data_IF_308584464905
#
_entry.id   IF_308584464905
#
_cell.length_a   1.000
_cell.length_b   1.000
_cell.length_c   1.000
_cell.angle_alpha   90.00
_cell.angle_beta   90.00
_cell.angle_gamma   90.00
#
_symmetry.space_group_name_H-M   'P 1'
#
loop_
_entity.id
_entity.type
_entity.pdbx_description
1 polymer ?
#
# COMPACT_ATOMS: atom_id res chain seq x y z
N UNK A 1 -20.37 -1.80 20.28
CA UNK A 1 -19.12 -1.44 19.95
C UNK A 1 -17.95 -2.91 19.58
N UNK A 2 -17.02 -2.93 18.52
CA UNK A 2 -16.70 -3.63 18.36
C UNK A 2 -15.70 -3.18 19.08
N UNK A 3 -14.39 -4.16 19.64
CA UNK A 3 -13.71 -4.29 20.38
C UNK A 3 -12.20 -3.84 19.55
N UNK A 4 -11.06 -2.85 20.20
CA UNK A 4 -10.15 -1.94 19.64
C UNK A 4 -9.35 -3.43 19.13
N UNK A 5 -8.31 -3.01 17.97
CA UNK A 5 -7.60 -3.74 17.67
C UNK A 5 -6.17 -3.84 18.80
N UNK A 6 -5.73 -4.96 19.34
CA UNK A 6 -4.52 -5.20 20.17
C UNK A 6 -3.58 -4.41 19.22
N UNK A 7 -2.52 -4.60 19.91
CA UNK A 7 -0.93 -4.06 19.72
C UNK A 7 -0.69 -5.04 18.65
N UNK A 8 -0.42 -6.02 18.83
CA UNK A 8 -0.17 -7.35 18.32
C UNK A 8 -1.13 -7.07 16.82
N UNK A 9 -2.14 -7.16 16.58
CA UNK A 9 -2.88 -6.67 15.68
C UNK A 9 -2.81 -5.13 14.63
N UNK A 10 -2.18 -4.34 15.53
CA UNK A 10 -1.72 -3.00 14.98
C UNK A 10 -0.24 -3.15 14.04
N UNK A 11 0.79 -4.04 14.83
CA UNK A 11 1.68 -4.44 14.03
C UNK A 11 2.05 -5.41 13.25
N UNK A 12 1.26 -6.01 13.40
CA UNK A 12 0.56 -7.45 11.83
C UNK A 12 0.37 -6.12 10.70
N UNK A 13 -0.51 -5.26 11.15
CA UNK A 13 -1.22 -4.24 9.58
C UNK A 13 -0.05 -3.78 8.87
N UNK A 14 0.79 -2.69 9.96
CA UNK A 14 2.25 -2.32 10.36
C UNK A 14 3.02 -2.87 9.07
N UNK A 15 3.28 -3.96 9.54
CA UNK A 15 4.28 -5.08 8.55
C UNK A 15 3.75 -5.57 7.41
N UNK A 16 2.39 -5.58 7.35
CA UNK A 16 1.76 -6.18 6.04
C UNK A 16 1.91 -5.04 5.02
N UNK A 17 1.94 -3.80 5.36
CA UNK A 17 1.90 -2.57 4.98
C UNK A 17 3.65 -1.55 4.31
N UNK A 18 4.36 -2.09 5.26
CA UNK A 18 5.74 -2.16 5.14
C UNK A 18 6.22 -3.53 3.92
N UNK A 19 5.70 -4.37 3.69
CA UNK A 19 5.92 -5.29 2.97
C UNK A 19 5.43 -4.80 1.84
N UNK A 20 3.67 -4.74 1.32
CA UNK A 20 3.58 -3.52 0.28
C UNK A 20 4.12 -2.86 0.00
N UNK A 21 4.24 -1.43 0.66
CA UNK A 21 5.41 -0.63 0.17
C UNK A 21 6.99 -1.35 -0.39
N UNK A 22 7.49 -2.38 0.08
CA UNK A 22 8.82 -2.67 -0.05
C UNK A 22 8.63 -3.64 -1.87
N UNK A 23 7.11 -3.65 -1.83
CA UNK A 23 6.77 -4.73 -3.04
C UNK A 23 7.02 -3.27 -4.79
N UNK A 24 6.41 -2.59 -3.62
CA UNK A 24 5.67 -1.00 -4.98
C UNK A 24 7.16 -0.42 -5.56
N UNK A 25 7.93 -0.40 -4.34
CA UNK A 25 9.31 0.35 -4.62
C UNK A 25 9.97 -0.59 -5.73
N UNK A 26 10.10 -1.97 -5.20
CA UNK A 26 10.50 -2.62 -6.16
C UNK A 26 10.35 -2.66 -7.86
N UNK A 27 9.08 -2.31 -7.93
CA UNK A 27 8.18 -2.50 -8.96
C UNK A 27 8.40 -0.74 -9.74
N UNK A 28 8.73 0.03 -8.92
CA UNK A 28 9.18 1.44 -9.39
C UNK A 28 10.32 1.45 -9.68
N UNK A 29 11.41 0.58 -9.00
CA UNK A 29 12.56 0.67 -9.71
C UNK A 29 13.21 0.10 -11.12
N UNK A 30 12.35 -1.01 -10.93
CA UNK A 30 12.37 -1.80 -12.35
C UNK A 30 12.01 -0.71 -13.17
N UNK A 31 10.19 0.19 -13.41
CA UNK A 31 10.35 0.72 -14.27
C UNK A 31 10.80 2.05 -14.96
N UNK A 32 11.69 2.45 -13.21
CA UNK A 32 13.04 3.57 -13.88
C UNK A 32 13.36 3.09 -14.50
N UNK A 33 14.18 2.03 -14.33
CA UNK A 33 15.30 0.85 -14.75
C UNK A 33 15.14 0.52 -16.09
N UNK A 34 13.66 0.68 -16.70
CA UNK A 34 13.31 0.34 -18.12
C UNK A 34 14.49 1.41 -18.87
N UNK A 35 15.10 0.80 -20.21
CA UNK A 35 15.58 1.65 -20.82
C UNK A 35 14.79 1.07 -22.60
N UNK A 36 13.90 2.22 -22.64
CA UNK A 36 13.61 2.44 -24.10
C UNK A 36 14.13 2.96 -25.05
N UNK A 37 15.07 1.86 -25.54
CA UNK A 37 15.90 2.11 -26.82
C UNK A 37 16.65 1.05 -27.63
N UNK A 38 16.66 1.21 -28.82
CA UNK A 38 17.23 -0.03 -29.62
C UNK A 38 16.63 0.01 -30.74
N UNK A 39 16.23 -1.38 -31.29
CA UNK A 39 15.52 -1.74 -32.18
C UNK A 39 13.92 -1.77 -32.33
N UNK A 40 13.04 -1.47 -33.28
CA UNK A 40 11.57 -1.64 -33.04
C UNK A 40 11.31 -2.37 -32.35
N UNK A 41 11.46 -4.04 -32.11
CA UNK A 41 11.31 -4.91 -31.45
C UNK A 41 11.74 -4.64 -30.17
N UNK A 42 12.77 -4.08 -29.62
CA UNK A 42 13.48 -3.98 -28.57
C UNK A 42 12.51 -2.86 -27.62
N UNK A 43 12.05 -1.76 -28.66
CA UNK A 43 11.15 -0.49 -27.91
C UNK A 43 10.10 -1.16 -27.57
N UNK A 44 9.51 -1.46 -28.55
CA UNK A 44 7.92 -2.68 -28.23
C UNK A 44 7.97 -3.25 -27.22
N UNK A 45 8.96 -4.17 -26.84
CA UNK A 45 9.11 -4.79 -25.49
C UNK A 45 9.43 -4.29 -24.38
N UNK A 46 9.83 -3.14 -24.65
CA UNK A 46 10.39 -2.32 -23.35
C UNK A 46 9.05 -1.69 -22.85
N UNK A 47 8.30 -0.97 -23.94
CA UNK A 47 6.82 -0.28 -23.98
C UNK A 47 5.72 -1.13 -23.34
N UNK A 48 5.80 -2.12 -23.26
CA UNK A 48 4.97 -3.73 -23.05
C UNK A 48 5.17 -3.98 -21.45
N UNK A 49 6.79 -4.08 -21.01
CA UNK A 49 6.97 -4.49 -20.03
C UNK A 49 6.22 -2.71 -19.12
N UNK A 50 6.55 -2.09 -19.85
CA UNK A 50 6.57 -0.53 -19.23
C UNK A 50 4.92 -0.44 -18.46
N UNK A 51 4.29 -1.02 -19.15
CA UNK A 51 2.77 -1.11 -19.01
C UNK A 51 2.51 -1.98 -18.26
N UNK A 52 2.93 -3.21 -18.44
CA UNK A 52 2.99 -4.53 -17.03
C UNK A 52 3.12 -3.78 -16.13
N UNK A 53 4.39 -3.26 -16.05
CA UNK A 53 4.70 -2.56 -14.42
C UNK A 53 3.69 -1.96 -13.52
N UNK A 54 2.71 -0.89 -15.06
CA UNK A 54 2.37 0.33 -14.27
C UNK A 54 0.89 -0.40 -13.51
N UNK A 55 -0.11 -1.56 -14.34
CA UNK A 55 -0.72 -2.54 -14.05
C UNK A 55 0.11 -2.92 -12.84
N UNK A 56 0.74 -3.68 -12.61
CA UNK A 56 1.16 -4.65 -11.40
C UNK A 56 0.94 -3.45 -10.00
N UNK A 57 1.78 -2.10 -10.60
CA UNK A 57 1.77 -0.93 -8.85
C UNK A 57 0.09 -0.78 -8.88
N UNK A 58 -0.44 -0.26 -9.92
CA UNK A 58 -1.71 -0.04 -9.56
C UNK A 58 -2.52 -1.05 -8.70
N UNK A 59 -2.50 -2.18 -9.31
CA UNK A 59 -3.16 -3.69 -8.77
C UNK A 59 -2.63 -3.34 -7.51
N UNK A 60 -1.48 -3.28 -6.53
CA UNK A 60 -1.25 -3.89 -5.83
C UNK A 60 -1.38 -2.42 -4.98
N UNK A 61 -1.53 -1.56 -5.04
CA UNK A 61 -2.15 -0.40 -4.54
C UNK A 61 -3.56 -0.51 -4.24
N UNK A 62 -4.24 -1.08 -5.00
CA UNK A 62 -5.58 -0.87 -4.87
C UNK A 62 -6.82 -1.87 -4.12
N UNK A 63 -5.65 -3.27 -4.68
CA UNK A 63 -6.23 -4.89 -4.10
C UNK A 63 -5.32 -4.97 -2.94
N UNK A 64 -4.50 -4.17 -2.37
CA UNK A 64 -3.17 -4.81 -1.32
C UNK A 64 -3.05 -3.66 -0.33
N UNK A 65 -2.74 -2.59 -0.48
CA UNK A 65 -2.57 -1.51 0.31
C UNK A 65 -3.68 -0.24 0.35
N UNK A 66 -4.53 -0.55 -0.13
CA UNK A 66 -5.74 0.30 0.43
C UNK A 66 -6.53 -0.62 1.52
N UNK A 67 -6.67 -1.29 1.40
CA UNK A 67 -7.41 -2.54 2.77
C UNK A 67 -6.39 -1.93 4.07
N UNK A 68 -5.16 -2.50 3.88
CA UNK A 68 -4.38 -2.04 4.91
C UNK A 68 -4.73 -0.90 5.50
N UNK A 69 -4.45 0.15 4.71
CA UNK A 69 -4.67 1.78 5.27
C UNK A 69 -6.03 1.91 5.45
N UNK A 70 -7.08 1.52 5.13
CA UNK A 70 -8.38 1.87 5.91
C UNK A 70 -8.60 1.05 6.96
N UNK A 71 -8.00 -0.12 7.25
CA UNK A 71 -8.24 -0.63 8.44
C UNK A 71 -6.94 0.21 9.64
N UNK A 72 -6.27 0.47 9.40
CA UNK A 72 -5.33 1.07 9.94
C UNK A 72 -5.78 2.91 10.11
N UNK A 73 -7.01 3.43 9.42
CA UNK A 73 -7.22 4.34 9.48
C UNK A 73 -8.85 4.51 10.71
N UNK A 74 -9.58 3.31 10.28
CA UNK A 74 -10.53 2.63 11.11
C UNK A 74 -10.51 2.49 12.57
N UNK A 75 -8.97 2.08 13.14
CA UNK A 75 -8.11 2.22 14.26
C UNK A 75 -8.06 3.34 14.85
N UNK A 76 -7.65 4.12 14.28
CA UNK A 76 -7.32 5.71 14.50
C UNK A 76 -8.50 6.49 15.02
N UNK A 77 -9.62 6.21 13.86
CA UNK A 77 -10.80 6.68 14.30
C UNK A 77 -11.39 6.67 15.53
N UNK A 78 -11.25 5.12 16.16
CA UNK A 78 -11.90 4.64 16.97
C UNK A 78 -11.55 4.58 18.37
N UNK A 79 -9.80 4.95 18.11
CA UNK A 79 -8.93 5.45 19.18
C UNK A 79 -9.89 6.76 19.59
N UNK A 80 -9.56 7.95 18.35
CA UNK A 80 -9.92 9.19 18.46
C UNK A 80 -11.52 9.55 19.32
N UNK A 81 -12.31 8.60 19.25
CA UNK A 81 -14.07 8.80 19.52
C UNK A 81 -13.27 7.95 20.64
N UNK A 82 -12.73 7.43 21.55
CA UNK A 82 -12.66 6.85 23.00
C UNK A 82 -11.85 7.84 23.42
N UNK A 83 -10.88 8.59 23.09
CA UNK A 83 -10.28 9.88 23.78
C UNK A 83 -11.15 10.81 24.00
N UNK A 84 -12.29 11.27 22.90
CA UNK A 84 -13.52 12.23 22.90
C UNK A 84 -14.26 11.75 24.25
N UNK A 85 -14.88 10.68 24.10
CA UNK A 85 -15.79 9.97 24.80
C UNK A 85 -15.10 10.45 26.64
N UNK A 86 -14.17 9.93 26.60
CA UNK A 86 -13.44 9.62 28.14
C UNK A 86 -12.92 11.58 28.43
N UNK A 87 -12.50 12.15 27.51
CA UNK A 87 -12.14 13.78 28.03
C UNK A 87 -13.18 14.53 28.17
N UNK A 88 -14.73 14.25 28.18
CA UNK A 88 -16.17 14.54 27.97
C UNK A 88 -16.61 13.86 29.73
N UNK A 89 -16.28 12.59 30.42
CA UNK A 89 -16.03 12.29 31.58
C UNK A 89 -15.31 13.10 32.47
N UNK A 90 -14.91 13.81 32.36
CA UNK A 90 -13.49 14.56 33.59
C UNK A 90 -14.00 16.18 33.51
#
# INVERSE_FOLDING_TARGET
>A
MGRLMTQEEVAELLDQFQKHLGAEQRLQEELVGLKISGSRDQVAKAQKRHDELIEQIDRLRIEEMIPVVERIAQFVAACQELEAREGRAG
#
